data_IF_395252539742
#
_entry.id   IF_395252539742
#
_cell.length_a   1.000
_cell.length_b   1.000
_cell.length_c   1.000
_cell.angle_alpha   90.00
_cell.angle_beta   90.00
_cell.angle_gamma   90.00
#
_symmetry.space_group_name_H-M   'P 1'
#
loop_
_entity.id
_entity.type
_entity.pdbx_description
1 polymer ?
#
# COMPACT_ATOMS: atom_id res chain seq x y z
N UNK A 1 -27.26 52.65 5.32
CA UNK A 1 -27.54 51.59 4.89
C UNK A 1 -25.98 51.42 3.90
N UNK A 2 -25.89 51.78 2.81
CA UNK A 2 -24.48 51.53 2.13
C UNK A 2 -22.97 51.10 2.28
N UNK A 3 -22.85 51.92 3.25
CA UNK A 3 -21.85 51.36 4.50
C UNK A 3 -21.47 50.55 5.42
N UNK A 4 -22.99 49.78 5.74
CA UNK A 4 -22.68 48.26 6.20
C UNK A 4 -22.99 47.24 5.06
N UNK A 5 -23.19 47.26 3.92
CA UNK A 5 -23.13 46.46 3.05
C UNK A 5 -22.11 46.50 1.92
N UNK A 6 -21.30 47.73 2.06
CA UNK A 6 -19.62 47.38 2.05
C UNK A 6 -19.13 46.48 2.73
N UNK A 7 -19.13 46.97 4.13
CA UNK A 7 -18.02 46.23 5.17
C UNK A 7 -18.90 44.29 4.92
N UNK A 8 -19.92 43.92 4.67
CA UNK A 8 -19.98 42.44 4.57
C UNK A 8 -19.84 42.18 3.66
N UNK A 9 -19.75 42.43 2.24
CA UNK A 9 -19.03 42.00 0.64
C UNK A 9 -17.30 42.25 1.37
N UNK A 10 -16.51 42.63 1.45
CA UNK A 10 -15.01 42.83 2.08
C UNK A 10 -15.06 41.68 3.20
N UNK A 11 -15.89 41.41 3.84
CA UNK A 11 -15.46 40.24 5.02
C UNK A 11 -15.85 38.84 4.12
N UNK A 12 -16.91 38.12 3.37
CA UNK A 12 -16.93 37.19 2.42
C UNK A 12 -16.06 36.83 1.10
N UNK A 13 -14.93 38.10 1.05
CA UNK A 13 -13.65 37.60 0.06
C UNK A 13 -11.80 37.16 0.85
N UNK A 14 -12.40 37.07 2.32
CA UNK A 14 -11.51 36.78 3.19
C UNK A 14 -11.23 35.36 3.67
N UNK A 15 -12.77 34.52 2.78
CA UNK A 15 -13.05 33.35 3.72
C UNK A 15 -12.62 32.13 2.83
N UNK A 16 -11.73 32.40 1.84
CA UNK A 16 -11.04 31.12 0.74
C UNK A 16 -9.90 30.83 1.69
N UNK A 17 -9.55 30.20 2.60
CA UNK A 17 -8.76 29.72 2.97
C UNK A 17 -8.35 28.78 2.16
N UNK A 18 -7.07 28.72 1.94
CA UNK A 18 -6.04 28.29 0.65
C UNK A 18 -6.40 26.57 0.89
N UNK A 19 -7.62 25.74 0.02
CA UNK A 19 -6.99 24.17 0.84
C UNK A 19 -5.46 23.93 0.46
N UNK A 20 -4.90 24.37 -0.37
CA UNK A 20 -3.47 24.23 -0.61
C UNK A 20 -2.50 24.42 0.73
N UNK A 21 -2.41 25.74 1.04
CA UNK A 21 -1.54 26.17 2.03
C UNK A 21 -2.24 25.54 3.25
N UNK A 22 -3.19 25.27 3.53
CA UNK A 22 -3.93 24.45 4.54
C UNK A 22 -3.13 22.88 4.99
N UNK A 23 -3.12 22.22 3.57
CA UNK A 23 -2.49 21.11 3.23
C UNK A 23 -0.89 21.22 3.73
N UNK A 24 -0.42 22.09 3.03
CA UNK A 24 1.03 22.46 3.72
C UNK A 24 1.37 22.60 4.71
N UNK A 25 0.42 23.65 5.58
CA UNK A 25 0.61 23.40 7.01
C UNK A 25 0.41 22.24 8.18
N UNK A 26 -0.66 21.92 7.46
CA UNK A 26 -0.97 20.25 8.19
C UNK A 26 0.05 19.42 8.35
N UNK A 27 0.89 19.41 7.05
CA UNK A 27 2.25 18.39 6.67
C UNK A 27 3.17 18.76 7.50
N UNK A 28 3.50 19.95 7.30
CA UNK A 28 4.60 20.61 7.97
C UNK A 28 4.61 21.06 9.69
N UNK A 29 3.11 20.73 9.95
CA UNK A 29 3.26 21.20 11.39
C UNK A 29 2.75 23.21 11.49
N UNK A 30 2.05 23.51 12.46
CA UNK A 30 2.36 25.27 12.32
C UNK A 30 3.38 25.47 12.35
N UNK A 31 3.93 25.53 13.53
CA UNK A 31 5.23 26.12 13.78
C UNK A 31 6.30 26.37 12.48
N UNK A 32 6.72 25.19 11.65
CA UNK A 32 7.79 24.92 11.12
C UNK A 32 6.91 25.69 9.65
N UNK A 33 5.41 25.83 9.06
CA UNK A 33 5.09 26.94 8.56
C UNK A 33 5.24 28.09 8.49
N UNK A 34 4.93 28.16 9.43
CA UNK A 34 4.86 29.88 9.58
C UNK A 34 6.40 30.63 9.91
N UNK A 35 7.71 29.76 10.01
CA UNK A 35 8.91 30.03 9.83
C UNK A 35 9.08 30.74 8.86
N UNK A 36 8.48 29.20 8.31
CA UNK A 36 9.09 28.98 6.35
C UNK A 36 7.92 29.41 5.20
N UNK A 37 6.84 30.59 5.97
CA UNK A 37 5.82 30.92 5.21
C UNK A 37 6.18 32.19 3.90
N UNK A 38 7.44 32.77 3.84
CA UNK A 38 7.46 33.29 2.52
C UNK A 38 8.82 32.18 1.64
N UNK A 39 9.16 31.66 1.84
CA UNK A 39 9.95 30.62 1.25
C UNK A 39 8.69 29.41 0.42
N UNK A 40 7.89 29.17 1.46
CA UNK A 40 6.66 28.35 1.41
C UNK A 40 5.86 28.73 -0.30
N UNK A 41 5.98 30.08 -0.25
CA UNK A 41 5.19 31.23 -1.03
C UNK A 41 6.04 30.65 -2.67
N UNK A 42 7.43 31.26 -1.95
CA UNK A 42 8.42 31.22 -3.58
C UNK A 42 8.32 29.50 -4.46
N UNK A 43 8.80 28.49 -3.60
CA UNK A 43 8.49 27.11 -3.91
C UNK A 43 7.40 26.72 -4.47
N UNK A 44 6.27 27.24 -3.65
CA UNK A 44 4.59 27.21 -4.71
C UNK A 44 3.86 28.03 -5.29
N UNK A 45 4.84 28.77 -5.86
CA UNK A 45 4.32 29.94 -6.85
C UNK A 45 3.49 29.78 -7.63
N UNK A 46 3.49 28.55 -8.16
CA UNK A 46 2.72 28.08 -9.14
C UNK A 46 2.07 27.11 -8.74
N UNK A 47 1.31 27.73 -8.26
CA UNK A 47 0.00 25.94 -7.41
C UNK A 47 -0.62 25.47 -8.14
N UNK A 48 -0.75 25.37 -9.54
CA UNK A 48 -1.97 24.79 -9.94
C UNK A 48 -1.11 23.59 -10.91
N UNK A 49 0.73 23.46 -11.24
CA UNK A 49 1.32 22.49 -11.13
C UNK A 49 0.79 21.28 -10.09
N UNK A 50 0.68 21.23 -8.97
CA UNK A 50 0.58 20.93 -7.75
C UNK A 50 -0.87 20.17 -8.06
N UNK A 51 -1.96 20.66 -8.95
CA UNK A 51 -3.47 19.69 -9.62
C UNK A 51 -3.34 18.62 -9.94
N UNK A 52 -3.54 17.52 -10.15
CA UNK A 52 -4.07 16.50 -11.16
C UNK A 52 -5.68 15.99 -11.31
N UNK A 53 -6.28 16.26 -12.29
CA UNK A 53 -7.58 16.37 -12.12
C UNK A 53 -8.62 16.83 -11.21
N UNK A 54 -7.95 17.85 -10.60
CA UNK A 54 -8.82 18.76 -9.90
C UNK A 54 -8.62 18.36 -8.58
N UNK A 55 -7.60 17.29 -7.98
CA UNK A 55 -7.12 17.30 -6.75
C UNK A 55 -5.79 18.03 -6.63
N UNK A 56 -5.52 17.56 -5.20
CA UNK A 56 -3.79 17.69 -4.48
C UNK A 56 -3.18 16.50 -5.45
N UNK A 57 -1.85 16.49 -5.97
CA UNK A 57 -0.90 15.78 -6.41
C UNK A 57 0.08 15.65 -5.44
N UNK A 58 -0.57 14.85 -4.39
CA UNK A 58 0.48 14.26 -2.78
C UNK A 58 1.53 14.15 -3.15
N UNK A 59 1.85 13.35 -3.62
CA UNK A 59 3.30 12.98 -4.25
C UNK A 59 4.15 13.85 -4.65
N UNK A 60 4.18 15.13 -5.40
CA UNK A 60 4.49 15.62 -5.66
C UNK A 60 4.26 17.21 -4.75
N UNK A 61 3.64 17.20 -4.58
CA UNK A 61 3.75 18.19 -3.04
C UNK A 61 4.69 17.65 -1.81
N UNK A 62 4.58 16.36 -1.31
CA UNK A 62 5.43 15.80 -0.62
C UNK A 62 6.85 15.73 -0.78
N UNK A 63 7.23 15.62 -2.24
CA UNK A 63 8.58 15.36 -2.80
C UNK A 63 9.22 17.00 -2.93
N UNK A 64 8.40 17.96 -3.09
CA UNK A 64 9.07 19.34 -2.87
C UNK A 64 9.06 20.08 -1.29
N UNK A 65 8.27 19.45 -0.50
CA UNK A 65 8.34 19.85 0.84
C UNK A 65 9.96 19.02 1.20
N UNK A 66 9.76 17.73 0.89
CA UNK A 66 11.16 16.87 1.39
C UNK A 66 12.40 17.44 1.51
N UNK A 67 12.46 17.68 -0.92
CA UNK A 67 13.96 18.00 -1.20
C UNK A 67 14.29 19.78 -0.81
N UNK A 68 13.32 20.53 -0.10
CA UNK A 68 13.77 21.56 0.57
C UNK A 68 13.95 21.51 2.03
N UNK A 69 13.52 20.25 2.54
CA UNK A 69 14.29 20.01 4.08
C UNK A 69 13.15 20.75 4.82
N UNK A 70 11.79 20.60 4.45
CA UNK A 70 10.88 21.03 5.01
C UNK A 70 9.61 19.92 6.34
N UNK A 71 10.09 18.85 5.78
CA UNK A 71 9.77 18.05 6.66
C UNK A 71 10.45 17.60 7.71
N UNK A 72 9.74 17.58 9.04
CA UNK A 72 10.60 16.81 10.32
C UNK A 72 10.83 15.53 10.39
N UNK A 73 12.13 15.34 10.33
CA UNK A 73 12.95 14.12 10.25
C UNK A 73 13.30 13.42 11.59
N UNK A 74 13.04 13.55 12.79
CA UNK A 74 13.49 13.57 14.29
C UNK A 74 12.60 13.43 15.23
N UNK A 75 12.44 12.89 16.19
CA UNK A 75 11.33 13.01 17.73
C UNK A 75 12.56 13.24 18.89
N UNK A 76 13.65 12.51 18.26
CA UNK A 76 14.58 12.85 19.75
C UNK A 76 14.96 11.75 20.52
N UNK A 77 13.61 10.96 20.56
CA UNK A 77 13.79 10.13 21.32
C UNK A 77 12.40 8.95 20.88
N UNK A 78 12.57 7.43 21.16
CA UNK A 78 11.79 6.41 21.00
C UNK A 78 10.56 7.15 21.08
N UNK A 79 9.27 7.06 20.31
CA UNK A 79 8.00 6.93 20.84
C UNK A 79 7.35 6.44 19.90
N UNK A 80 6.36 6.20 20.19
CA UNK A 80 5.32 5.33 19.65
C UNK A 80 4.42 6.30 18.70
N UNK A 81 4.81 5.90 16.98
CA UNK A 81 4.15 6.30 16.02
C UNK A 81 2.93 5.50 15.64
N UNK A 82 1.81 5.97 14.93
CA UNK A 82 0.98 5.55 14.76
C UNK A 82 0.43 5.82 13.15
N UNK A 83 0.39 4.54 12.05
CA UNK A 83 0.46 4.97 10.55
C UNK A 83 -0.53 4.51 10.54
N UNK A 84 -2.08 4.98 10.11
CA UNK A 84 -3.56 4.75 9.54
C UNK A 84 -3.41 4.76 7.85
N UNK A 85 -3.87 3.67 7.24
CA UNK A 85 -3.79 3.50 6.07
C UNK A 85 -5.39 3.05 5.51
N UNK A 86 -6.09 4.05 4.90
CA UNK A 86 -7.06 3.53 4.65
C UNK A 86 -7.54 3.32 2.93
N UNK A 87 -8.32 2.47 2.45
CA UNK A 87 -8.68 2.25 1.11
C UNK A 87 -9.93 1.52 0.77
N UNK A 88 -10.78 1.55 -0.39
CA UNK A 88 -11.93 0.84 -0.83
C UNK A 88 -11.59 -0.39 -1.46
N UNK A 89 -10.53 -1.19 -0.82
CA UNK A 89 -10.45 -2.85 -1.32
C UNK A 89 -10.76 -3.39 0.85
N UNK A 90 -10.10 -5.22 0.47
CA UNK A 90 -10.51 -5.41 1.44
C UNK A 90 -9.50 -5.33 2.35
N UNK A 91 -9.59 -5.75 3.68
CA UNK A 91 -9.26 -5.60 5.16
C UNK A 91 -7.62 -6.08 5.08
N UNK A 92 -7.76 -7.39 4.42
CA UNK A 92 -6.85 -8.23 4.37
C UNK A 92 -5.50 -7.82 3.11
N UNK A 93 -6.13 -7.49 2.02
CA UNK A 93 -5.29 -6.52 1.27
C UNK A 93 -4.51 -5.51 1.88
N UNK A 94 -5.58 -4.91 2.37
CA UNK A 94 -4.95 -3.38 2.91
C UNK A 94 -3.53 -3.84 3.96
N UNK A 95 -3.99 -4.86 5.02
CA UNK A 95 -3.19 -5.31 5.64
C UNK A 95 -1.54 -5.74 5.30
N UNK A 96 -1.60 -7.08 3.85
CA UNK A 96 -0.78 -6.95 3.57
C UNK A 96 0.25 -6.05 3.13
N UNK A 97 -0.11 -4.98 2.59
CA UNK A 97 0.41 -4.25 1.80
C UNK A 97 1.08 -3.39 2.83
N UNK A 98 0.37 -3.14 3.98
CA UNK A 98 0.57 -2.21 4.93
C UNK A 98 1.73 -2.37 5.74
N UNK A 99 2.13 -4.12 5.96
CA UNK A 99 2.84 -5.14 6.72
C UNK A 99 4.16 -4.92 5.80
N UNK A 100 4.05 -4.79 4.37
CA UNK A 100 5.43 -5.37 3.45
C UNK A 100 6.06 -3.75 2.97
N UNK A 101 5.29 -2.41 3.58
CA UNK A 101 5.16 -1.54 3.28
C UNK A 101 6.45 -1.17 4.82
N UNK A 102 5.67 -1.04 5.51
CA UNK A 102 6.53 -1.31 7.10
C UNK A 102 8.08 -1.83 6.96
N UNK A 103 7.84 -3.27 6.88
CA UNK A 103 8.98 -4.06 6.34
C UNK A 103 9.72 -3.81 5.36
N UNK A 104 9.22 -3.27 4.30
CA UNK A 104 10.53 -2.91 2.90
C UNK A 104 11.17 -1.69 3.96
N UNK A 105 11.09 -0.42 4.60
CA UNK A 105 11.06 0.92 5.43
C UNK A 105 12.22 0.11 6.48
N UNK A 106 12.37 -1.35 6.75
CA UNK A 106 13.34 -1.74 7.43
C UNK A 106 12.32 -1.51 9.05
N UNK A 107 11.12 -1.67 9.17
CA UNK A 107 10.60 -1.68 10.60
C UNK A 107 10.14 -3.79 10.95
N UNK A 108 10.75 -3.82 11.81
CA UNK A 108 10.46 -5.23 12.17
C UNK A 108 9.81 -5.67 13.58
N UNK A 109 9.42 -4.42 13.97
CA UNK A 109 8.57 -4.84 15.45
C UNK A 109 7.42 -3.78 15.05
N UNK A 110 6.35 -4.18 14.48
CA UNK A 110 5.16 -3.12 14.27
C UNK A 110 3.70 -4.12 14.88
N UNK A 111 2.80 -3.43 15.27
CA UNK A 111 1.12 -4.34 15.55
C UNK A 111 0.59 -3.21 14.75
N UNK A 112 -0.55 -4.02 14.84
CA UNK A 112 -2.00 -3.42 14.02
C UNK A 112 -2.99 -3.09 15.43
N UNK A 113 -2.55 -2.18 15.74
CA UNK A 113 -3.50 -1.65 16.76
C UNK A 113 -5.22 -1.39 16.80
N UNK A 114 -5.55 -1.02 14.75
CA UNK A 114 -6.93 -0.95 14.96
C UNK A 114 -7.13 -1.52 13.62
N UNK A 115 -8.30 -2.25 12.93
CA UNK A 115 -8.80 -2.58 11.83
C UNK A 115 -10.25 -2.36 11.77
N UNK A 116 -10.33 -1.89 10.80
CA UNK A 116 -12.22 -1.25 10.22
C UNK A 116 -12.31 -1.77 8.91
N UNK A 117 -13.68 -2.36 8.90
CA UNK A 117 -14.19 -2.36 7.49
C UNK A 117 -15.68 -1.70 7.35
N UNK A 118 -15.78 -0.80 6.83
CA UNK A 118 -17.29 -0.27 7.00
C UNK A 118 -17.34 0.81 5.67
N UNK A 119 -18.90 -0.02 4.75
CA UNK A 119 -19.17 1.01 3.68
C UNK A 119 -17.96 0.61 2.55
N UNK A 120 -17.56 0.04 2.63
CA UNK A 120 -16.30 -1.28 1.25
C UNK A 120 -15.50 -0.15 1.60
N UNK A 121 -14.96 0.40 2.80
CA UNK A 121 -13.83 0.98 2.61
C UNK A 121 -13.52 0.31 3.97
N UNK A 122 -11.69 -0.07 3.79
CA UNK A 122 -10.81 -0.76 4.80
C UNK A 122 -10.24 0.52 5.34
N UNK A 123 -9.86 0.49 6.61
CA UNK A 123 -9.20 1.17 7.30
C UNK A 123 -8.03 0.16 8.46
N UNK A 124 -6.58 0.28 8.44
CA UNK A 124 -5.84 -0.39 9.33
C UNK A 124 -4.89 0.72 9.94
N UNK A 125 -5.18 1.01 11.08
CA UNK A 125 -3.54 1.35 11.92
C UNK A 125 -2.46 0.63 12.29
N UNK A 126 -1.57 1.14 12.04
CA UNK A 126 -0.23 0.47 12.78
C UNK A 126 0.59 1.20 13.83
N UNK A 127 0.94 0.39 14.86
CA UNK A 127 1.72 0.92 16.02
C UNK A 127 2.98 0.19 15.74
N UNK A 128 4.08 1.60 15.79
CA UNK A 128 5.26 0.46 16.11
C UNK A 128 6.45 2.12 16.55
N UNK A 129 7.28 1.39 17.41
CA UNK A 129 8.47 2.76 17.97
C UNK A 129 9.34 2.95 17.15
N UNK A 130 9.43 3.98 17.01
CA UNK A 130 10.86 4.90 16.50
C UNK A 130 11.05 6.69 17.25
N UNK A 131 12.35 6.54 16.72
CA UNK A 131 13.29 7.72 17.04
C UNK A 131 12.72 8.51 16.00
N UNK A 132 12.33 8.25 14.88
CA UNK A 132 12.46 9.22 13.11
C UNK A 132 11.26 9.38 12.91
N UNK A 133 10.22 10.29 12.54
CA UNK A 133 9.37 10.16 11.77
C UNK A 133 9.29 9.49 10.67
N UNK A 134 8.00 8.85 9.93
CA UNK A 134 8.26 7.95 8.91
C UNK A 134 8.35 9.11 7.95
N UNK A 135 9.51 8.28 7.03
CA UNK A 135 9.57 9.53 5.48
C UNK A 135 8.46 9.35 4.70
N UNK A 136 7.24 10.21 4.54
CA UNK A 136 5.94 10.01 3.84
C UNK A 136 6.26 9.83 2.45
N UNK A 137 7.29 10.22 1.89
CA UNK A 137 7.86 10.05 0.41
C UNK A 137 8.01 8.87 0.28
N UNK A 138 9.07 8.05 1.35
CA UNK A 138 9.10 6.71 1.11
C UNK A 138 7.92 6.29 0.98
N UNK A 139 7.17 5.84 2.19
CA UNK A 139 5.54 5.55 2.36
C UNK A 139 4.74 5.73 0.81
N UNK A 140 4.82 6.86 0.43
CA UNK A 140 4.29 7.13 -1.42
C UNK A 140 4.69 6.05 -2.02
N UNK A 141 6.12 6.46 -2.45
CA UNK A 141 6.99 5.57 -3.33
C UNK A 141 6.63 4.00 -3.26
N UNK A 142 6.38 3.38 -1.59
CA UNK A 142 6.44 1.94 -1.55
C UNK A 142 5.00 1.44 -1.87
N UNK A 143 3.95 2.59 -1.14
CA UNK A 143 2.46 2.10 -1.85
C UNK A 143 2.45 2.11 -3.16
N UNK A 144 3.21 2.69 -4.17
CA UNK A 144 2.91 3.25 -5.50
C UNK A 144 3.92 1.93 -6.14
N UNK A 145 4.48 1.65 -5.78
CA UNK A 145 5.20 -0.27 -6.44
C UNK A 145 4.41 -1.53 -5.99
N UNK A 146 3.25 -0.93 -5.10
CA UNK A 146 2.66 -1.65 -4.73
C UNK A 146 1.10 -1.78 -5.64
N UNK A 147 0.84 -1.04 -6.29
CA UNK A 147 -0.04 -0.25 -6.93
C UNK A 147 -1.21 0.67 -6.36
N UNK A 148 -1.01 0.89 -5.26
CA UNK A 148 -1.91 1.78 -4.32
C UNK A 148 -0.92 3.46 -4.98
N UNK A 149 -2.23 4.10 -5.21
CA UNK A 149 -2.41 5.95 -5.23
C UNK A 149 -2.44 6.33 -3.55
N UNK A 150 -1.57 7.41 -3.22
CA UNK A 150 -1.86 8.22 -2.43
C UNK A 150 -2.59 9.51 -2.55
N UNK A 151 -4.05 9.68 -2.31
CA UNK A 151 -5.15 10.78 -2.61
C UNK A 151 -4.63 11.43 -1.56
N UNK A 152 -4.55 11.31 -0.50
CA UNK A 152 -4.58 12.09 0.61
C UNK A 152 -3.60 12.02 1.56
N UNK A 153 -3.14 12.82 2.74
CA UNK A 153 -2.35 12.44 4.06
C UNK A 153 -2.79 13.41 5.03
N UNK A 154 -2.72 13.31 6.15
CA UNK A 154 -3.34 13.83 7.18
C UNK A 154 -2.24 13.90 8.36
N UNK A 155 -1.20 14.58 8.90
CA UNK A 155 -0.54 14.42 10.15
C UNK A 155 -2.11 14.67 11.29
N UNK A 156 -2.37 14.28 11.72
CA UNK A 156 -3.29 14.40 12.69
C UNK A 156 -2.82 14.39 14.32
N UNK A 157 -1.49 14.12 14.45
CA UNK A 157 -0.85 14.49 15.70
C UNK A 157 0.53 14.23 15.28
N UNK A 158 1.43 14.68 16.46
CA UNK A 158 2.76 15.18 16.41
C UNK A 158 3.38 13.29 16.31
N UNK A 159 2.91 12.15 16.24
CA UNK A 159 3.55 10.77 15.94
C UNK A 159 2.41 9.77 15.46
N UNK A 160 1.58 11.22 14.84
CA UNK A 160 -0.19 9.90 13.79
C UNK A 160 -0.06 10.69 12.39
N UNK A 161 -0.15 10.02 11.40
CA UNK A 161 -0.09 10.19 10.00
C UNK A 161 -1.57 8.97 9.76
N UNK A 162 -2.35 9.84 8.54
CA UNK A 162 -3.59 8.95 8.07
C UNK A 162 -3.23 9.11 6.40
N UNK A 163 -3.52 7.95 5.61
CA UNK A 163 -2.88 8.00 4.14
C UNK A 163 -4.23 7.05 3.97
N UNK A 164 -4.69 8.18 2.57
CA UNK A 164 -6.34 7.98 2.22
C UNK A 164 -5.83 7.36 0.56
N UNK A 165 -5.89 6.30 0.65
CA UNK A 165 -5.96 5.43 -0.73
C UNK A 165 -6.11 5.05 -1.62
N UNK A 166 -6.19 5.17 -3.47
CA UNK A 166 -6.30 4.44 -3.97
C UNK A 166 -5.89 3.13 -4.82
N UNK A 167 -6.68 2.07 -4.90
CA UNK A 167 -5.74 0.82 -5.84
C UNK A 167 -6.56 0.76 -7.21
N UNK A 168 -5.20 1.14 -7.62
CA UNK A 168 -5.00 0.92 -9.37
C UNK A 168 -4.96 -0.81 -9.61
N UNK A 169 -3.83 -0.95 -9.43
CA UNK A 169 -3.71 -2.36 -9.95
C UNK A 169 -2.46 -2.67 -8.69
N UNK A 170 -3.11 -4.09 -7.49
CA UNK A 170 -2.46 -4.48 -6.55
C UNK A 170 -1.59 -5.06 -6.89
N UNK A 171 -0.60 -5.06 -6.29
CA UNK A 171 0.36 -5.79 -6.57
C UNK A 171 1.45 -6.32 -5.33
N UNK A 172 1.19 -8.21 -5.30
CA UNK A 172 1.99 -8.20 -4.08
C UNK A 172 3.69 -8.58 -3.99
N UNK A 173 4.59 -8.51 -2.79
CA UNK A 173 5.49 -9.06 -2.87
C UNK A 173 5.76 -10.05 -3.71
N UNK A 174 6.48 -10.13 -3.33
CA UNK A 174 7.18 -11.91 -4.21
C UNK A 174 6.35 -12.40 -5.05
N UNK A 175 5.34 -12.02 -5.62
CA UNK A 175 4.49 -12.95 -6.54
C UNK A 175 5.75 -12.80 -8.01
N UNK A 176 5.55 -13.69 -8.85
CA UNK A 176 5.72 -13.53 -10.22
C UNK A 176 5.13 -13.74 -11.13
N UNK A 177 5.31 -13.06 -12.36
CA UNK A 177 4.08 -13.15 -13.10
C UNK A 177 3.85 -14.27 -14.22
N UNK A 178 3.05 -15.05 -13.92
CA UNK A 178 2.85 -16.46 -15.10
C UNK A 178 1.67 -16.07 -16.37
N UNK A 179 2.50 -15.45 -17.64
CA UNK A 179 1.63 -15.58 -18.07
C UNK A 179 0.88 -16.96 -19.25
N UNK A 180 -0.38 -16.85 -19.60
CA UNK A 180 -0.46 -18.12 -20.49
C UNK A 180 0.45 -18.51 -21.17
N UNK A 181 0.74 -19.77 -21.50
CA UNK A 181 1.32 -20.67 -22.52
C UNK A 181 3.13 -20.64 -21.64
N UNK A 182 2.74 -19.42 -20.79
CA UNK A 182 4.11 -19.70 -20.40
C UNK A 182 4.56 -20.89 -19.60
N UNK A 183 6.12 -21.55 -18.89
CA UNK A 183 6.43 -22.15 -17.68
C UNK A 183 7.33 -21.46 -17.21
N UNK A 184 7.19 -21.61 -15.88
CA UNK A 184 7.89 -21.18 -14.76
C UNK A 184 8.65 -21.78 -13.72
N UNK A 185 10.24 -22.17 -13.54
CA UNK A 185 10.56 -22.81 -12.45
C UNK A 185 10.65 -21.89 -11.12
N UNK A 186 10.48 -21.87 -10.10
CA UNK A 186 11.00 -21.05 -9.13
C UNK A 186 11.70 -21.72 -7.99
N UNK A 187 12.16 -21.01 -7.38
CA UNK A 187 13.05 -21.59 -5.66
C UNK A 187 12.76 -20.56 -4.85
N UNK A 188 12.24 -20.97 -3.58
CA UNK A 188 11.77 -20.12 -2.24
C UNK A 188 12.19 -20.55 -1.38
N UNK A 189 12.70 -20.94 -0.32
CA UNK A 189 13.23 -21.16 0.64
C UNK A 189 12.53 -21.19 1.71
N UNK A 190 11.27 -20.06 1.85
CA UNK A 190 10.00 -20.65 2.58
C UNK A 190 9.37 -21.21 2.29
N UNK A 191 9.48 -21.99 0.88
CA UNK A 191 8.16 -23.04 0.52
C UNK A 191 7.10 -22.55 0.19
N UNK A 192 6.55 -21.86 0.03
CA UNK A 192 5.71 -20.63 -0.29
C UNK A 192 5.68 -19.98 -1.63
N UNK A 193 5.07 -20.19 -2.43
CA UNK A 193 5.18 -19.58 -4.25
C UNK A 193 3.92 -18.89 -4.44
N UNK A 194 3.78 -17.49 -4.86
CA UNK A 194 3.07 -16.56 -5.02
C UNK A 194 3.08 -16.31 -6.91
N UNK A 195 1.85 -16.75 -6.97
CA UNK A 195 1.83 -16.25 -8.93
C UNK A 195 0.65 -15.06 -8.77
N UNK A 196 1.28 -13.78 -9.74
CA UNK A 196 0.71 -13.04 -10.03
C UNK A 196 -0.07 -13.44 -11.42
N UNK A 197 -1.58 -13.60 -11.97
CA UNK A 197 -2.37 -14.42 -13.21
C UNK A 197 -2.76 -13.24 -13.95
N UNK A 198 -3.44 -13.03 -15.22
CA UNK A 198 -4.27 -12.16 -15.99
C UNK A 198 -5.30 -12.90 -17.01
N UNK A 199 -5.00 -14.22 -16.83
CA UNK A 199 -6.16 -15.49 -17.95
C UNK A 199 -6.25 -16.43 -16.96
N UNK A 200 -7.69 -17.05 -17.14
CA UNK A 200 -7.89 -18.32 -16.65
C UNK A 200 -7.36 -18.69 -17.96
N UNK A 201 -7.22 -20.54 -17.01
CA UNK A 201 -6.59 -21.69 -17.94
C UNK A 201 -6.60 -22.72 -16.76
N UNK A 202 -5.75 -24.06 -17.25
CA UNK A 202 -5.39 -24.76 -16.68
C UNK A 202 -3.86 -25.14 -16.03
N UNK A 203 -3.93 -24.53 -15.05
CA UNK A 203 -2.30 -24.72 -14.08
C UNK A 203 -2.05 -25.87 -13.31
N UNK A 204 -0.55 -26.54 -14.58
CA UNK A 204 -0.26 -27.67 -13.99
C UNK A 204 1.48 -27.14 -13.08
N UNK A 205 1.50 -28.12 -11.73
CA UNK A 205 2.31 -27.78 -10.85
C UNK A 205 2.73 -29.41 -10.46
N UNK A 206 4.25 -28.82 -10.64
CA UNK A 206 5.43 -29.93 -10.50
C UNK A 206 6.37 -29.66 -9.46
N UNK A 207 6.76 -30.52 -8.26
CA UNK A 207 7.77 -30.27 -7.28
C UNK A 207 9.07 -30.65 -8.06
N UNK A 208 10.20 -29.90 -7.93
CA UNK A 208 11.36 -30.23 -8.55
C UNK A 208 12.31 -30.83 -7.35
N UNK A 209 12.85 -32.10 -8.29
CA UNK A 209 13.63 -33.04 -7.46
C UNK A 209 13.11 -33.48 -5.88
N UNK A 210 11.64 -33.79 -6.02
CA UNK A 210 10.84 -34.24 -4.70
C UNK A 210 9.53 -35.32 -5.26
N UNK A 211 9.54 -36.75 -5.18
CA UNK A 211 9.12 -37.45 -5.84
C UNK A 211 7.31 -37.07 -5.67
N UNK A 212 7.04 -36.53 -4.24
CA UNK A 212 5.82 -36.45 -4.00
C UNK A 212 5.29 -35.20 -3.24
N UNK A 213 4.59 -34.68 -2.86
CA UNK A 213 4.09 -33.88 -1.56
C UNK A 213 2.68 -33.90 -1.44
N UNK A 214 2.08 -33.14 -0.69
CA UNK A 214 0.61 -32.68 -0.18
C UNK A 214 0.65 -31.33 -0.98
N UNK A 215 -0.24 -31.26 -2.26
CA UNK A 215 -0.31 -30.01 -2.22
C UNK A 215 -1.64 -29.01 -1.91
N UNK A 216 -1.34 -27.69 -1.70
CA UNK A 216 -2.53 -26.77 -1.48
C UNK A 216 -2.05 -25.39 -2.36
N UNK A 217 -3.37 -25.43 -2.52
CA UNK A 217 -3.59 -24.24 -4.06
C UNK A 217 -4.62 -23.44 -3.84
N UNK A 218 -4.41 -22.22 -3.21
CA UNK A 218 -5.28 -21.55 -3.12
C UNK A 218 -5.27 -19.92 -4.23
N UNK A 219 -6.52 -19.97 -4.57
CA UNK A 219 -7.24 -18.93 -5.65
C UNK A 219 -7.33 -18.28 -5.05
N UNK A 220 -7.30 -16.71 -5.76
CA UNK A 220 -7.40 -15.42 -4.25
C UNK A 220 -7.57 -14.35 -5.96
N UNK A 221 -8.93 -13.30 -5.74
CA UNK A 221 -9.36 -12.86 -6.54
C UNK A 221 -8.12 -11.48 -6.23
N UNK A 222 -8.58 -10.23 -7.13
CA UNK A 222 -7.58 -8.80 -6.96
C UNK A 222 -7.42 -8.47 -5.82
N UNK A 223 -8.73 -8.63 -4.66
CA UNK A 223 -8.59 -8.22 -3.42
C UNK A 223 -8.08 -9.34 -2.67
N UNK A 224 -7.48 -10.60 -2.78
CA UNK A 224 -7.10 -11.58 -1.58
C UNK A 224 -8.25 -12.22 -0.97
N UNK A 225 -9.82 -12.08 -1.67
CA UNK A 225 -10.71 -13.21 -1.18
C UNK A 225 -10.36 -14.24 -1.83
N UNK A 226 -10.47 -15.50 -0.80
CA UNK A 226 -10.20 -16.68 -1.40
C UNK A 226 -11.54 -16.99 -2.81
N UNK A 227 -11.06 -17.18 -3.70
CA UNK A 227 -12.05 -17.69 -4.80
C UNK A 227 -12.43 -19.40 -4.71
N UNK A 228 -10.87 -20.02 -4.50
CA UNK A 228 -11.48 -21.73 -4.05
C UNK A 228 -9.99 -21.95 -3.96
N UNK A 229 -9.82 -23.42 -2.96
CA UNK A 229 -9.17 -23.85 -2.63
C UNK A 229 -8.46 -25.60 -3.21
N UNK A 230 -7.54 -25.80 -3.38
CA UNK A 230 -7.50 -27.41 -3.87
C UNK A 230 -6.49 -27.84 -2.59
N UNK A 231 -7.45 -28.95 -2.10
CA UNK A 231 -5.93 -29.62 -1.20
C UNK A 231 -6.13 -31.43 -2.04
N UNK A 232 -5.04 -31.69 -1.91
CA UNK A 232 -4.59 -32.97 -2.52
C UNK A 232 -3.80 -33.42 -1.01
N UNK A 233 -4.43 -34.22 -0.26
CA UNK A 233 -3.42 -35.22 0.59
C UNK A 233 -3.16 -36.62 0.25
N UNK A 234 -3.55 -36.98 -0.99
CA UNK A 234 -2.81 -38.15 -1.67
C UNK A 234 -1.51 -38.04 -2.41
N UNK A 235 -0.46 -37.19 -2.27
CA UNK A 235 0.54 -37.65 -2.36
C UNK A 235 1.05 -37.64 -3.87
N UNK A 236 0.84 -36.32 -4.30
CA UNK A 236 0.60 -36.30 -5.72
C UNK A 236 2.43 -36.42 -6.40
N UNK A 237 2.63 -36.48 -7.61
CA UNK A 237 3.77 -36.10 -8.39
C UNK A 237 3.70 -34.94 -9.41
N UNK A 238 2.31 -34.69 -9.74
CA UNK A 238 1.54 -33.42 -10.55
C UNK A 238 0.46 -33.25 -10.21
N UNK A 239 -0.01 -32.19 -9.92
CA UNK A 239 -1.07 -31.28 -9.37
C UNK A 239 -1.73 -30.29 -10.88
N UNK A 240 -2.54 -30.64 -11.19
CA UNK A 240 -3.93 -29.81 -12.40
C UNK A 240 -4.60 -29.15 -11.64
N UNK A 241 -5.13 -27.62 -11.45
CA UNK A 241 -6.01 -27.12 -10.95
C UNK A 241 -6.23 -25.68 -12.10
N UNK A 242 -7.74 -26.09 -12.51
CA UNK A 242 -8.56 -25.13 -13.21
C UNK A 242 -8.45 -23.45 -12.56
N UNK A 243 -8.44 -22.59 -13.04
CA UNK A 243 -7.87 -21.43 -12.59
C UNK A 243 -8.96 -20.86 -13.55
N UNK A 244 -10.50 -20.13 -12.88
CA UNK A 244 -11.33 -19.22 -13.16
C UNK A 244 -11.11 -18.12 -13.61
N UNK A 245 -11.79 -17.17 -14.61
CA UNK A 245 -11.69 -16.09 -14.59
C UNK A 245 -11.61 -15.42 -13.21
N UNK A 246 -11.42 -13.92 -13.56
CA UNK A 246 -11.36 -13.41 -12.36
C UNK A 246 -10.16 -13.66 -11.23
N UNK A 247 -9.44 -14.48 -10.87
CA UNK A 247 -8.40 -15.26 -10.27
C UNK A 247 -7.42 -13.98 -10.49
N UNK A 248 -6.48 -13.56 -9.56
CA UNK A 248 -5.47 -12.63 -9.90
C UNK A 248 -4.43 -13.21 -8.99
N UNK A 249 -4.29 -13.69 -8.29
CA UNK A 249 -3.20 -14.85 -7.36
C UNK A 249 -3.10 -16.01 -6.88
N UNK A 250 -2.25 -16.74 -7.57
CA UNK A 250 -2.35 -18.02 -7.11
C UNK A 250 -1.39 -18.31 -5.97
N UNK A 251 -1.97 -18.53 -4.60
CA UNK A 251 -0.60 -19.43 -3.29
C UNK A 251 -0.42 -20.34 -3.72
N UNK A 252 0.55 -21.15 -3.85
CA UNK A 252 1.09 -22.76 -3.84
C UNK A 252 1.71 -23.01 -2.69
N UNK A 253 1.92 -24.09 -1.86
CA UNK A 253 2.27 -24.68 -1.01
C UNK A 253 2.13 -26.11 -0.88
N UNK A 254 2.48 -26.59 0.20
CA UNK A 254 2.23 -27.92 0.75
C UNK A 254 1.73 -28.11 2.32
N UNK A 255 1.02 -28.86 2.15
CA UNK A 255 -0.40 -28.53 3.27
C UNK A 255 0.64 -29.13 4.80
N UNK A 256 0.88 -30.08 4.87
CA UNK A 256 1.75 -30.53 5.88
C UNK A 256 2.95 -29.51 6.10
N UNK A 257 4.15 -29.30 5.52
CA UNK A 257 5.38 -28.56 5.58
C UNK A 257 5.71 -27.93 4.64
N UNK A 258 5.46 -26.32 4.36
CA UNK A 258 6.15 -25.68 3.31
C UNK A 258 7.49 -26.11 2.58
N UNK A 259 8.47 -25.98 4.27
CA UNK A 259 10.11 -26.81 3.66
C UNK A 259 10.15 -27.47 2.78
N UNK A 260 9.24 -28.90 2.35
CA UNK A 260 9.41 -29.74 1.13
C UNK A 260 9.46 -29.07 0.26
N UNK A 261 8.76 -28.12 -0.18
CA UNK A 261 9.21 -27.25 -1.68
C UNK A 261 9.74 -26.42 -1.47
N UNK A 262 11.10 -26.23 -0.59
CA UNK A 262 12.18 -25.74 -0.85
C UNK A 262 13.23 -25.82 -2.16
N UNK A 263 13.08 -26.75 -2.45
CA UNK A 263 13.83 -27.17 -3.91
C UNK A 263 13.46 -26.93 -4.74
N UNK A 264 12.02 -26.13 -4.85
CA UNK A 264 11.40 -25.32 -6.13
C UNK A 264 10.08 -26.29 -6.79
N UNK A 265 9.56 -25.58 -7.02
CA UNK A 265 8.25 -25.97 -8.41
C UNK A 265 8.47 -25.53 -9.85
N UNK A 266 7.96 -26.37 -10.89
CA UNK A 266 7.55 -25.96 -11.89
C UNK A 266 6.16 -25.54 -12.34
N UNK A 267 5.94 -24.65 -12.92
CA UNK A 267 4.53 -23.97 -13.25
C UNK A 267 4.19 -24.03 -14.45
N UNK A 268 3.04 -24.45 -15.26
CA UNK A 268 2.70 -24.18 -16.68
C UNK A 268 1.29 -24.15 -16.56
N UNK A 269 0.79 -22.67 -17.17
CA UNK A 269 -0.56 -22.32 -17.41
C UNK A 269 -0.93 -22.30 -18.86
N UNK A 270 -1.60 -23.56 -19.25
CA UNK A 270 -2.57 -23.52 -20.63
C UNK A 270 -3.32 -23.18 -20.75
#
# INVERSE_FOLDING_TARGET
>A
MVKKCLLLTLLSICAWADTFDDKIRNLMGEQNYQVNVNFINRIFANKNMYYKGGRLDMAKIVYVLKENGLLTSRFGQPNEVKLSLSARTSPILLTKIGNNVLTSMGYSYFVISKAELSSGLSSIEFSFNTEHSPDMGIIINELSKRGFVCLDINRVGTYAWEYTLEVYEPRLPNTKFLAKGANLDLRNTSGEYWLNINSGGDLSIQPINMPKWNPRVVLYDRNLSIVDMVNDTGSSANLKVKIPQGVKFVMITDYDSPESLKNGISVNLH
#
